data_IF_281601771284
#
_entry.id   IF_281601771284
#
_cell.length_a   1.000
_cell.length_b   1.000
_cell.length_c   1.000
_cell.angle_alpha   90.00
_cell.angle_beta   90.00
_cell.angle_gamma   90.00
#
_symmetry.space_group_name_H-M   'P 1'
#
loop_
_entity.id
_entity.type
_entity.pdbx_description
1 polymer ?
#
# COMPACT_ATOMS: atom_id res chain seq x y z
N UNK A 1 13.06 -20.33 29.19
CA UNK A 1 13.11 -19.27 28.74
C UNK A 1 13.68 -18.44 30.26
N UNK A 2 14.54 -19.05 30.93
CA UNK A 2 14.71 -18.69 32.93
C UNK A 2 15.68 -18.00 32.55
N UNK A 3 16.18 -17.16 32.34
CA UNK A 3 18.08 -16.34 32.57
C UNK A 3 17.75 -14.71 32.14
N UNK A 4 16.32 -14.47 32.04
CA UNK A 4 16.50 -12.91 31.22
C UNK A 4 15.42 -12.28 32.04
N UNK A 5 15.41 -11.60 32.63
CA UNK A 5 14.03 -10.22 33.19
C UNK A 5 13.93 -9.34 32.10
N UNK A 6 13.02 -9.39 31.93
CA UNK A 6 12.25 -8.77 30.64
C UNK A 6 11.46 -7.48 31.49
N UNK A 7 11.96 -5.90 30.78
CA UNK A 7 11.12 -5.46 31.06
C UNK A 7 10.74 -4.20 29.97
N UNK A 8 9.49 -3.34 29.41
CA UNK A 8 8.83 -2.49 28.41
C UNK A 8 8.26 -1.07 28.70
N UNK A 9 9.24 -0.50 27.47
CA UNK A 9 9.24 0.71 27.56
C UNK A 9 8.17 1.09 26.45
N UNK A 10 6.67 1.05 26.26
CA UNK A 10 6.39 1.45 24.88
C UNK A 10 6.89 3.14 24.48
N UNK A 11 6.67 3.29 22.97
CA UNK A 11 6.99 4.29 22.57
C UNK A 11 5.94 5.57 22.07
N UNK A 12 6.45 6.28 22.58
CA UNK A 12 5.77 8.10 22.59
C UNK A 12 5.88 8.65 21.77
N UNK A 13 5.08 9.72 21.46
CA UNK A 13 5.15 10.73 20.48
C UNK A 13 6.55 11.65 21.45
N UNK A 14 7.54 12.07 20.62
CA UNK A 14 8.41 12.60 20.93
C UNK A 14 9.95 12.11 21.44
N UNK A 15 9.50 10.92 21.73
CA UNK A 15 10.75 9.99 22.52
C UNK A 15 11.48 10.28 21.50
N UNK A 16 12.90 10.10 22.05
CA UNK A 16 14.12 9.85 21.93
C UNK A 16 14.99 8.57 22.22
N UNK A 17 15.06 7.69 21.33
CA UNK A 17 16.06 6.31 21.68
C UNK A 17 17.17 6.67 22.30
N UNK A 18 17.99 8.04 22.76
CA UNK A 18 18.94 8.25 23.21
C UNK A 18 18.83 8.32 24.85
N UNK A 19 17.97 9.11 25.02
CA UNK A 19 17.48 9.87 25.94
C UNK A 19 16.86 8.60 27.01
N UNK A 20 15.71 7.26 26.14
CA UNK A 20 15.41 5.97 26.54
C UNK A 20 16.78 5.41 26.97
N UNK A 21 17.42 4.73 26.31
CA UNK A 21 18.97 4.36 26.35
C UNK A 21 19.41 4.33 27.98
N UNK A 22 19.31 6.18 28.00
CA UNK A 22 19.59 6.25 29.28
C UNK A 22 19.09 6.10 30.61
N UNK A 23 17.71 6.34 30.45
CA UNK A 23 16.61 5.97 31.70
C UNK A 23 16.55 4.70 32.00
N UNK A 24 16.42 3.33 30.73
CA UNK A 24 16.11 2.29 30.82
C UNK A 24 17.55 1.50 31.18
N UNK A 25 18.50 1.82 30.39
CA UNK A 25 19.77 1.09 30.46
C UNK A 25 20.79 1.88 30.98
N UNK A 26 20.66 2.83 31.92
CA UNK A 26 21.33 3.20 32.62
C UNK A 26 22.55 3.85 31.70
N UNK A 27 22.58 3.93 30.43
CA UNK A 27 23.75 4.26 30.01
C UNK A 27 24.20 5.76 29.98
N UNK A 28 25.72 5.90 29.55
CA UNK A 28 26.47 7.48 29.78
C UNK A 28 26.21 7.68 28.04
N UNK A 29 25.99 9.49 28.42
CA UNK A 29 26.15 9.35 26.96
C UNK A 29 27.15 9.52 25.78
N UNK A 30 28.29 9.35 26.46
CA UNK A 30 29.65 8.65 25.34
C UNK A 30 28.97 6.94 25.00
N UNK A 31 28.54 6.32 25.63
CA UNK A 31 27.93 4.86 25.54
C UNK A 31 26.91 5.20 24.37
N UNK A 32 25.91 5.53 24.45
CA UNK A 32 24.62 5.82 23.83
C UNK A 32 25.05 6.67 22.17
N UNK A 33 26.27 7.45 22.19
CA UNK A 33 26.61 8.05 21.21
C UNK A 33 27.47 6.57 20.27
N UNK A 34 28.29 6.08 20.83
CA UNK A 34 29.19 4.51 20.41
C UNK A 34 27.94 3.33 19.52
N UNK A 35 26.63 3.44 20.43
CA UNK A 35 25.76 2.82 19.57
C UNK A 35 24.64 3.29 18.67
N UNK A 36 24.26 4.23 18.96
CA UNK A 36 24.05 5.22 17.38
C UNK A 36 24.67 5.46 16.29
N UNK A 37 26.49 5.79 16.20
CA UNK A 37 26.85 5.29 15.96
C UNK A 37 26.66 3.92 14.64
N UNK A 38 26.66 2.86 15.60
CA UNK A 38 26.85 1.20 15.34
C UNK A 38 25.45 1.56 14.43
N UNK A 39 24.30 2.09 14.77
CA UNK A 39 22.87 2.05 14.09
C UNK A 39 23.56 2.73 12.57
N UNK A 40 24.45 3.41 12.01
CA UNK A 40 24.67 3.71 10.93
C UNK A 40 24.65 2.35 9.87
N UNK A 41 23.83 2.70 8.78
CA UNK A 41 23.81 1.96 7.67
C UNK A 41 23.09 0.48 8.12
N UNK A 42 22.85 -0.02 9.10
CA UNK A 42 21.94 -1.17 10.00
C UNK A 42 20.45 -0.85 9.82
N UNK A 43 20.52 0.22 11.03
CA UNK A 43 19.10 0.50 11.64
C UNK A 43 18.74 1.86 11.36
N UNK A 44 17.53 2.70 10.97
CA UNK A 44 16.90 4.22 11.22
C UNK A 44 16.37 4.25 12.10
N UNK A 45 17.02 4.98 12.84
CA UNK A 45 16.61 5.36 14.30
C UNK A 45 15.36 6.22 14.27
N UNK A 46 15.31 6.77 13.05
CA UNK A 46 14.08 7.52 12.91
C UNK A 46 12.97 6.33 12.29
N UNK A 47 13.04 5.24 11.99
CA UNK A 47 12.39 4.12 11.84
C UNK A 47 11.47 3.53 12.59
N UNK A 48 11.77 4.43 13.97
CA UNK A 48 11.07 3.24 15.42
C UNK A 48 9.83 4.00 15.52
N UNK A 49 8.48 3.41 15.61
CA UNK A 49 6.89 3.70 15.31
C UNK A 49 6.55 4.15 16.84
N UNK A 50 5.81 5.25 16.73
CA UNK A 50 5.25 5.46 17.88
C UNK A 50 4.12 3.99 18.46
N UNK A 51 3.77 4.09 19.51
CA UNK A 51 3.14 2.74 20.18
C UNK A 51 3.65 1.05 19.66
N UNK A 52 4.74 0.70 19.28
CA UNK A 52 6.09 -0.24 19.70
C UNK A 52 6.45 -0.08 20.93
N UNK A 53 6.37 -1.32 21.80
CA UNK A 53 7.24 -1.66 22.81
C UNK A 53 8.91 -1.75 22.31
N UNK A 54 9.72 -0.90 23.20
CA UNK A 54 11.35 -1.70 23.23
C UNK A 54 11.16 -2.64 24.40
N UNK A 55 11.44 -3.68 24.06
CA UNK A 55 11.96 -4.97 24.99
C UNK A 55 13.09 -4.72 25.79
N UNK A 56 13.16 -4.52 27.12
CA UNK A 56 14.50 -4.65 27.53
C UNK A 56 14.78 -5.68 28.50
N UNK A 57 16.52 -6.50 28.00
CA UNK A 57 16.73 -8.06 28.66
C UNK A 57 17.88 -7.70 29.62
N UNK A 58 17.67 -7.90 31.04
CA UNK A 58 18.78 -8.13 31.88
C UNK A 58 18.94 -9.32 32.42
N UNK A 59 20.01 -9.69 32.98
CA UNK A 59 20.72 -10.91 33.37
C UNK A 59 19.49 -11.24 34.90
N UNK A 60 19.19 -10.56 35.54
CA UNK A 60 18.54 -10.81 36.78
C UNK A 60 17.64 -9.23 37.08
N UNK A 61 16.10 -9.59 37.62
CA UNK A 61 15.49 -8.64 38.36
C UNK A 61 16.44 -7.26 38.66
N UNK A 62 16.14 -6.04 38.21
CA UNK A 62 17.26 -5.04 38.59
C UNK A 62 18.65 -4.79 38.67
N UNK A 63 19.12 -5.62 37.17
CA UNK A 63 20.31 -5.09 37.02
C UNK A 63 19.78 -4.18 35.74
N UNK A 64 21.01 -3.50 35.21
CA UNK A 64 20.74 -2.89 34.07
C UNK A 64 21.03 -4.09 32.73
N UNK A 65 19.72 -4.11 31.74
CA UNK A 65 19.82 -4.19 30.31
C UNK A 65 20.87 -4.53 29.42
N UNK A 66 21.28 -5.96 29.36
CA UNK A 66 22.00 -6.17 28.18
C UNK A 66 21.96 -5.77 27.46
N UNK A 67 20.84 -5.99 26.87
CA UNK A 67 19.99 -6.03 24.97
C UNK A 67 18.89 -4.91 25.21
N UNK A 68 18.58 -4.39 23.93
CA UNK A 68 17.40 -4.20 23.41
C UNK A 68 16.97 -4.10 22.30
N UNK A 69 15.73 -5.07 22.35
CA UNK A 69 14.67 -5.82 20.90
C UNK A 69 14.07 -4.89 20.72
N UNK A 70 13.87 -4.47 19.73
CA UNK A 70 12.84 -4.04 18.82
C UNK A 70 12.28 -4.34 17.18
N UNK A 71 11.09 -4.55 17.77
CA UNK A 71 10.01 -5.65 16.75
C UNK A 71 9.33 -4.94 16.04
N UNK A 72 9.77 -4.04 14.61
CA UNK A 72 8.82 -3.43 13.98
C UNK A 72 7.69 -3.83 13.09
N UNK A 73 7.84 -4.94 12.94
CA UNK A 73 7.09 -5.64 12.50
C UNK A 73 7.28 -7.15 12.84
N UNK A 74 6.12 -8.08 12.81
CA UNK A 74 6.67 -9.95 12.48
C UNK A 74 7.57 -10.35 11.82
N UNK A 75 7.80 -10.21 10.39
CA UNK A 75 8.63 -10.43 9.55
C UNK A 75 10.34 -10.15 10.21
N UNK A 76 10.97 -9.07 11.03
CA UNK A 76 12.21 -8.90 11.31
C UNK A 76 12.01 -8.46 12.80
N UNK A 77 13.14 -8.16 13.66
CA UNK A 77 13.61 -7.58 15.27
C UNK A 77 14.95 -6.97 14.84
N UNK A 78 15.26 -5.71 15.23
CA UNK A 78 16.62 -5.03 15.75
C UNK A 78 17.13 -5.71 16.88
N UNK A 79 18.12 -6.22 17.58
CA UNK A 79 18.96 -6.55 18.59
C UNK A 79 19.75 -5.54 18.76
N UNK A 80 19.77 -4.80 19.72
CA UNK A 80 20.77 -3.81 20.31
C UNK A 80 21.20 -4.26 21.63
N UNK A 81 23.11 -4.55 21.16
CA UNK A 81 23.45 -5.11 22.54
C UNK A 81 24.49 -4.05 23.57
N UNK A 82 23.84 -3.99 24.78
CA UNK A 82 23.87 -2.53 24.91
C UNK A 82 25.15 -3.14 26.05
N UNK A 83 26.15 -3.78 26.23
CA UNK A 83 27.15 -4.22 26.60
C UNK A 83 28.05 -3.75 25.71
N UNK A 84 29.33 -3.74 26.25
CA UNK A 84 30.99 -3.59 25.20
C UNK A 84 31.04 -4.91 24.82
N UNK A 85 31.54 -5.34 23.18
CA UNK A 85 31.72 -4.63 22.36
C UNK A 85 30.00 -4.29 21.92
N UNK A 86 29.50 -3.14 21.66
CA UNK A 86 28.22 -2.54 21.35
C UNK A 86 28.05 -3.00 19.62
N UNK A 87 27.18 -3.66 19.81
CA UNK A 87 26.45 -4.12 18.18
C UNK A 87 24.88 -3.48 17.86
N UNK A 88 24.67 -3.41 16.70
CA UNK A 88 22.86 -3.52 16.33
C UNK A 88 23.10 -4.34 15.38
N UNK A 89 21.99 -5.20 15.31
CA UNK A 89 21.67 -6.61 14.25
C UNK A 89 20.50 -6.14 13.82
N UNK A 90 19.84 -6.02 12.78
CA UNK A 90 18.97 -6.44 12.02
C UNK A 90 18.37 -8.13 11.71
N UNK A 91 17.57 -8.97 12.49
CA UNK A 91 17.89 -10.02 12.26
C UNK A 91 16.01 -10.12 11.59
N UNK A 92 16.38 -10.81 10.40
CA UNK A 92 15.13 -11.51 9.61
C UNK A 92 14.62 -12.82 10.15
N UNK A 93 13.48 -12.80 10.35
CA UNK A 93 12.80 -14.18 10.51
C UNK A 93 12.50 -15.20 9.96
N UNK A 94 12.92 -16.55 10.11
CA UNK A 94 12.66 -17.31 9.03
C UNK A 94 11.08 -17.28 8.73
N UNK A 95 10.82 -17.06 7.79
CA UNK A 95 9.40 -16.43 7.00
C UNK A 95 8.69 -18.00 6.10
N UNK A 96 8.19 -19.09 6.64
CA UNK A 96 7.33 -20.15 5.66
C UNK A 96 6.23 -19.20 4.84
N UNK A 97 6.34 -19.69 3.36
CA UNK A 97 5.40 -19.20 3.00
C UNK A 97 4.42 -20.52 2.18
N UNK A 98 3.26 -20.28 2.56
CA UNK A 98 2.09 -21.51 2.20
C UNK A 98 1.33 -21.10 0.68
N UNK A 99 1.17 -21.29 0.28
CA UNK A 99 -0.11 -21.16 -1.26
C UNK A 99 -1.63 -21.85 -0.58
N UNK A 100 -2.38 -20.68 -0.31
CA UNK A 100 -3.69 -20.99 0.43
C UNK A 100 -5.24 -20.43 -0.28
N UNK A 101 -5.94 -20.84 -0.20
CA UNK A 101 -6.84 -20.08 -1.36
C UNK A 101 -8.31 -19.70 -0.48
N UNK A 102 -9.11 -18.93 -0.42
CA UNK A 102 -10.46 -18.48 0.16
C UNK A 102 -11.36 -18.26 -0.84
N UNK A 103 -12.74 -18.26 -0.47
CA UNK A 103 -13.73 -18.06 -0.95
C UNK A 103 -14.78 -17.90 -0.18
N UNK A 104 -15.64 -16.74 -0.77
CA UNK A 104 -16.63 -15.96 0.05
C UNK A 104 -18.43 -15.45 -0.67
N UNK A 105 -19.07 -15.63 -0.12
CA UNK A 105 -20.13 -15.07 -0.31
C UNK A 105 -20.90 -13.77 0.19
N UNK A 106 -20.82 -12.73 -1.20
CA UNK A 106 -20.95 -11.53 0.20
C UNK A 106 -22.37 -11.06 0.12
N UNK A 107 -22.56 -10.95 1.76
CA UNK A 107 -24.39 -10.51 2.29
C UNK A 107 -24.40 -9.51 2.61
N UNK A 108 -23.20 -8.26 2.42
CA UNK A 108 -23.44 -6.90 2.79
C UNK A 108 -21.99 -6.24 1.86
N UNK A 109 -21.32 -6.25 2.29
CA UNK A 109 -19.95 -5.87 1.38
C UNK A 109 -19.07 -6.55 1.11
N UNK A 110 -18.04 -6.08 0.40
CA UNK A 110 -16.78 -7.14 -0.33
C UNK A 110 -15.70 -7.49 0.78
N UNK A 111 -15.10 -6.01 1.89
CA UNK A 111 -14.33 -5.47 2.75
C UNK A 111 -15.37 -6.41 4.00
N UNK A 112 -16.60 -6.68 4.55
CA UNK A 112 -16.88 -7.22 5.40
C UNK A 112 -16.95 -8.52 5.32
N UNK A 113 -17.48 -8.81 4.12
CA UNK A 113 -17.21 -10.46 3.70
C UNK A 113 -15.82 -10.90 3.78
N UNK A 114 -14.62 -10.54 3.36
CA UNK A 114 -13.15 -10.58 3.46
C UNK A 114 -13.04 -11.03 5.18
N UNK A 115 -13.69 -9.79 6.14
CA UNK A 115 -12.82 -9.98 7.07
C UNK A 115 -14.03 -10.69 7.98
N UNK A 116 -15.03 -11.23 7.28
CA UNK A 116 -16.01 -12.07 8.63
C UNK A 116 -15.68 -13.44 8.04
N UNK A 117 -14.93 -14.06 6.75
CA UNK A 117 -13.59 -14.82 6.18
C UNK A 117 -12.56 -15.20 6.84
N UNK A 118 -12.27 -13.98 7.88
CA UNK A 118 -10.95 -14.20 8.44
C UNK A 118 -9.93 -13.81 7.56
N UNK A 119 -10.26 -13.04 6.22
CA UNK A 119 -9.23 -12.29 5.53
C UNK A 119 -8.22 -11.20 6.31
N UNK A 120 -7.25 -11.13 6.03
CA UNK A 120 -6.03 -9.79 6.30
C UNK A 120 -6.76 -8.60 5.32
N UNK A 121 -6.92 -7.30 6.11
CA UNK A 121 -7.21 -6.02 5.33
C UNK A 121 -6.20 -5.94 4.02
N UNK A 122 -5.30 -6.42 4.97
CA UNK A 122 -3.75 -6.09 3.29
C UNK A 122 -4.46 -6.93 2.04
N UNK A 123 -4.73 -8.02 2.73
CA UNK A 123 -5.12 -9.04 1.19
C UNK A 123 -6.52 -8.53 0.67
N UNK A 124 -7.76 -7.87 0.98
CA UNK A 124 -8.84 -7.30 0.46
C UNK A 124 -8.35 -5.91 0.12
N UNK A 125 -7.17 -5.26 0.96
CA UNK A 125 -6.85 -3.59 -0.61
C UNK A 125 -6.13 -4.60 -1.71
N UNK A 126 -4.94 -5.78 -1.72
CA UNK A 126 -4.54 -6.26 -2.56
C UNK A 126 -6.00 -7.00 -3.56
N UNK A 127 -6.41 -7.21 -3.10
CA UNK A 127 -8.27 -7.76 -4.42
C UNK A 127 -8.84 -6.55 -4.90
N UNK A 128 -8.89 -5.58 -4.49
CA UNK A 128 -9.85 -4.49 -4.92
C UNK A 128 -8.54 -3.86 -5.97
N UNK A 129 -7.12 -3.74 -5.67
CA UNK A 129 -6.17 -3.29 -6.68
C UNK A 129 -6.03 -4.26 -8.08
N UNK A 130 -5.60 -5.79 -7.84
CA UNK A 130 -6.16 -6.63 -9.02
C UNK A 130 -6.87 -6.46 -9.49
N UNK A 131 -8.37 -6.50 -8.94
CA UNK A 131 -9.89 -6.53 -9.91
C UNK A 131 -10.09 -5.44 -10.45
N UNK A 132 -9.71 -4.21 -9.73
CA UNK A 132 -9.82 -2.90 -9.99
C UNK A 132 -10.37 -2.32 -11.35
N UNK A 133 -9.67 -2.94 -12.70
CA UNK A 133 -10.54 -2.50 -13.71
C UNK A 133 -10.77 -3.49 -14.45
N UNK A 134 -11.73 -4.21 -14.12
CA UNK A 134 -13.04 -5.28 -14.16
C UNK A 134 -14.50 -5.22 -13.34
N UNK A 135 -14.25 -4.77 -11.88
CA UNK A 135 -14.70 -4.53 -11.08
C UNK A 135 -15.14 -3.63 -10.15
N UNK A 136 -16.42 -3.18 -10.49
CA UNK A 136 -16.59 -2.22 -9.58
C UNK A 136 -17.85 -2.30 -8.17
N UNK A 137 -16.33 -2.35 -7.35
CA UNK A 137 -16.53 -2.71 -6.04
C UNK A 137 -17.91 -1.47 -5.21
N UNK A 138 -17.95 -0.53 -5.85
CA UNK A 138 -19.15 0.70 -5.23
C UNK A 138 -20.32 -0.01 -5.63
N UNK A 139 -20.92 -0.43 -6.28
CA UNK A 139 -22.25 -0.93 -6.62
C UNK A 139 -22.41 -2.72 -6.90
N UNK A 140 -21.73 -2.92 -5.65
CA UNK A 140 -21.51 -4.75 -5.48
C UNK A 140 -22.90 -4.54 -4.41
N UNK A 141 -23.25 -6.34 -4.72
CA UNK A 141 -25.04 -6.88 -4.35
C UNK A 141 -24.45 -7.53 -3.81
N UNK A 142 -25.63 -8.00 -2.77
CA UNK A 142 -25.67 -9.15 -2.40
C UNK A 142 -25.72 -10.43 -3.06
N UNK A 143 -25.25 -11.61 -3.08
CA UNK A 143 -25.14 -12.44 -3.89
C UNK A 143 -23.78 -12.62 -4.76
N UNK A 144 -23.19 -11.57 -5.11
CA UNK A 144 -21.62 -11.27 -5.61
C UNK A 144 -20.81 -12.44 -4.74
N UNK A 145 -19.95 -13.00 -5.26
CA UNK A 145 -19.07 -14.23 -4.89
C UNK A 145 -17.71 -13.89 -5.31
N UNK A 146 -16.51 -14.52 -4.37
CA UNK A 146 -15.40 -14.16 -4.86
C UNK A 146 -14.50 -15.44 -4.63
N UNK A 147 -12.93 -15.89 -5.28
CA UNK A 147 -12.46 -16.95 -4.37
C UNK A 147 -10.78 -16.17 -4.98
N UNK A 148 -9.95 -16.36 -4.12
CA UNK A 148 -8.66 -15.91 -4.04
C UNK A 148 -7.51 -16.93 -3.75
N UNK A 149 -6.57 -17.39 -4.63
CA UNK A 149 -5.30 -17.76 -4.26
C UNK A 149 -4.23 -17.23 -3.97
N UNK A 150 -3.44 -16.84 -2.93
CA UNK A 150 -2.52 -16.05 -2.53
C UNK A 150 -0.94 -16.68 -1.73
N UNK A 151 -0.01 -15.89 -1.03
CA UNK A 151 0.46 -16.55 -0.22
C UNK A 151 0.34 -15.99 1.36
N UNK A 152 0.59 -17.17 2.22
CA UNK A 152 0.07 -17.18 3.64
C UNK A 152 1.54 -16.92 3.86
N UNK A 153 1.36 -15.87 4.98
CA UNK A 153 3.29 -16.12 5.74
C UNK A 153 2.98 -16.79 7.10
N UNK A 154 3.95 -17.46 8.14
CA UNK A 154 3.77 -17.99 8.97
C UNK A 154 5.54 -17.91 9.22
N UNK A 155 5.44 -17.06 10.60
CA UNK A 155 6.73 -16.97 11.71
C UNK A 155 6.27 -17.46 12.62
N UNK A 156 7.06 -18.90 13.17
CA UNK A 156 7.12 -19.45 14.20
C UNK A 156 5.76 -19.91 14.12
N UNK A 157 5.53 -20.72 13.25
CA UNK A 157 3.80 -21.66 13.36
C UNK A 157 2.74 -20.43 13.03
N UNK A 158 2.92 -19.11 13.71
CA UNK A 158 1.76 -17.79 13.48
C UNK A 158 1.74 -17.79 12.27
N UNK A 159 0.27 -17.23 11.52
CA UNK A 159 0.17 -16.68 10.59
C UNK A 159 0.34 -14.94 10.78
N UNK A 160 1.11 -14.43 10.34
CA UNK A 160 1.83 -13.08 10.39
C UNK A 160 1.59 -11.55 8.89
N UNK A 161 1.09 -12.51 8.21
CA UNK A 161 0.65 -11.87 7.85
C UNK A 161 0.41 -12.53 5.69
N UNK A 162 0.28 -11.52 4.60
CA UNK A 162 0.20 -12.52 2.98
C UNK A 162 1.17 -11.74 2.34
N UNK A 163 1.17 -12.42 1.53
CA UNK A 163 2.35 -12.46 0.61
C UNK A 163 1.92 -11.89 -0.59
N UNK A 164 1.89 -12.30 -1.63
CA UNK A 164 1.38 -11.54 -3.46
C UNK A 164 0.01 -12.68 -3.54
N UNK A 165 -1.07 -12.36 -4.57
CA UNK A 165 -2.13 -12.81 -4.45
C UNK A 165 -1.56 -13.65 -5.96
N UNK A 166 -1.95 -14.82 -6.22
CA UNK A 166 -1.61 -15.96 -7.32
C UNK A 166 -2.68 -15.63 -8.21
N UNK A 167 -4.10 -15.87 -7.79
CA UNK A 167 -5.33 -15.57 -8.60
C UNK A 167 -6.52 -15.20 -7.78
N UNK A 168 -7.26 -14.46 -8.68
CA UNK A 168 -8.48 -14.01 -8.26
C UNK A 168 -9.64 -14.13 -9.26
N UNK A 169 -10.99 -14.36 -8.48
CA UNK A 169 -12.05 -14.32 -9.52
C UNK A 169 -12.98 -13.59 -8.37
N UNK A 170 -13.58 -12.74 -9.45
CA UNK A 170 -15.40 -12.21 -8.28
C UNK A 170 -16.31 -12.14 -9.65
N UNK A 171 -17.55 -12.70 -9.23
CA UNK A 171 -18.41 -12.91 -10.23
C UNK A 171 -19.49 -12.47 -9.57
N UNK A 172 -20.20 -11.17 -10.47
CA UNK A 172 -21.48 -10.96 -10.56
C UNK A 172 -22.47 -11.28 -11.68
N UNK A 173 -23.55 -11.67 -11.12
CA UNK A 173 -25.24 -11.60 -11.93
C UNK A 173 -24.12 -13.08 -13.27
N UNK A 174 -23.72 -13.63 -12.58
CA UNK A 174 -22.96 -14.66 -13.49
C UNK A 174 -21.66 -14.51 -14.79
N UNK A 175 -21.76 -12.92 -14.65
CA UNK A 175 -20.09 -12.70 -15.17
C UNK A 175 -19.06 -12.79 -14.08
N UNK A 176 -18.36 -13.32 -14.82
CA UNK A 176 -16.89 -13.44 -14.31
C UNK A 176 -15.46 -12.35 -14.29
N UNK A 177 -14.62 -11.95 -13.66
CA UNK A 177 -14.14 -11.39 -13.60
C UNK A 177 -12.49 -11.74 -12.93
N UNK A 178 -11.61 -11.82 -13.54
CA UNK A 178 -10.24 -12.25 -13.17
C UNK A 178 -9.34 -11.48 -12.90
N UNK A 179 -8.23 -11.71 -12.11
CA UNK A 179 -6.69 -11.39 -12.16
C UNK A 179 -5.84 -12.61 -12.07
N UNK A 180 -5.13 -12.73 -12.80
CA UNK A 180 -4.32 -13.62 -12.66
C UNK A 180 -3.24 -13.27 -12.73
N UNK A 181 -1.73 -13.90 -11.51
CA UNK A 181 -0.31 -13.20 -11.46
C UNK A 181 0.63 -13.71 -13.04
N UNK A 182 1.33 -13.03 -13.41
CA UNK A 182 2.06 -13.46 -14.35
C UNK A 182 3.07 -12.03 -14.56
N UNK A 183 4.32 -12.55 -13.74
CA UNK A 183 5.52 -11.90 -13.86
C UNK A 183 6.30 -11.70 -15.14
N UNK A 184 6.45 -10.60 -16.26
CA UNK A 184 7.50 -10.77 -17.13
C UNK A 184 8.87 -9.80 -16.96
N UNK A 185 9.71 -10.38 -17.15
CA UNK A 185 11.28 -9.47 -17.32
C UNK A 185 11.40 -8.18 -17.25
N UNK A 186 11.71 -7.48 -16.60
CA UNK A 186 11.81 -6.22 -16.78
C UNK A 186 10.39 -5.81 -16.39
N UNK A 187 9.38 -6.34 -16.36
CA UNK A 187 8.57 -5.00 -16.70
C UNK A 187 7.22 -5.18 -14.85
N UNK A 188 6.77 -4.08 -14.64
CA UNK A 188 6.78 -4.18 -13.49
C UNK A 188 4.95 -4.29 -13.13
N UNK A 189 4.17 -4.61 -14.27
CA UNK A 189 3.08 -5.25 -14.37
C UNK A 189 2.56 -6.84 -14.51
N UNK A 190 2.19 -7.19 -13.23
CA UNK A 190 2.40 -8.23 -12.44
C UNK A 190 0.69 -9.31 -12.27
N UNK A 191 -0.05 -8.51 -12.90
CA UNK A 191 -1.79 -8.85 -12.68
C UNK A 191 -1.78 -8.67 -14.26
N UNK A 192 -2.53 -9.65 -15.03
CA UNK A 192 -3.38 -9.51 -15.84
C UNK A 192 -4.96 -10.55 -15.90
N UNK A 193 -6.00 -9.80 -16.91
CA UNK A 193 -7.46 -10.34 -17.01
C UNK A 193 -6.82 -11.99 -18.04
N UNK A 194 -8.56 -12.19 -18.07
CA UNK A 194 -8.68 -13.25 -18.75
C UNK A 194 -7.90 -13.54 -19.94
N UNK A 195 -8.40 -11.78 -20.82
CA UNK A 195 -7.89 -11.63 -22.04
C UNK A 195 -6.49 -11.27 -22.29
N UNK A 196 -5.70 -11.24 -21.15
CA UNK A 196 -4.53 -10.52 -21.15
C UNK A 196 -4.17 -9.14 -20.67
N UNK A 197 -4.90 -8.47 -20.77
CA UNK A 197 -5.11 -6.82 -20.04
C UNK A 197 -4.58 -6.87 -18.79
N UNK A 198 -3.50 -6.00 -18.62
CA UNK A 198 -3.26 -5.23 -17.15
C UNK A 198 -4.77 -5.45 -16.29
N UNK A 199 -4.53 -6.25 -15.12
CA UNK A 199 -5.59 -6.20 -14.17
C UNK A 199 -5.59 -5.02 -13.03
N UNK A 200 -4.73 -4.49 -13.01
CA UNK A 200 -4.65 -3.26 -12.62
C UNK A 200 -5.42 -1.69 -13.27
N UNK A 201 -6.11 -0.76 -12.62
CA UNK A 201 -6.45 0.38 -13.27
C UNK A 201 -5.15 0.82 -14.22
N UNK A 202 -5.36 1.68 -15.32
CA UNK A 202 -4.53 2.41 -15.90
C UNK A 202 -4.62 3.32 -15.47
N UNK A 203 -4.99 3.83 -14.25
CA UNK A 203 -5.13 5.09 -13.60
C UNK A 203 -5.91 4.77 -11.76
N UNK A 204 -5.36 5.21 -10.56
CA UNK A 204 -6.10 5.55 -9.36
C UNK A 204 -7.22 6.58 -9.27
N UNK A 205 -8.24 6.18 -8.68
CA UNK A 205 -9.38 7.36 -8.63
C UNK A 205 -9.13 8.27 -8.34
N UNK A 206 -8.16 8.28 -6.76
CA UNK A 206 -7.71 9.98 -6.29
C UNK A 206 -6.00 9.65 -6.31
N UNK A 207 -5.65 11.10 -6.19
CA UNK A 207 -3.88 10.91 -5.68
C UNK A 207 -4.05 10.97 -4.40
N UNK A 208 -4.74 11.10 -3.62
CA UNK A 208 -5.01 11.66 -1.86
C UNK A 208 -5.40 10.79 -1.23
N UNK A 209 -4.72 9.43 -0.86
CA UNK A 209 -5.52 8.77 0.19
C UNK A 209 -6.48 9.00 1.14
N UNK A 210 -7.73 8.94 1.96
CA UNK A 210 -8.60 9.34 2.99
C UNK A 210 -8.48 10.75 2.84
N UNK A 211 -8.99 11.18 1.38
CA UNK A 211 -9.36 12.78 1.30
C UNK A 211 -10.74 13.07 0.69
N UNK A 212 -11.23 13.91 1.27
CA UNK A 212 -13.03 14.90 0.34
C UNK A 212 -12.63 15.19 -0.83
N UNK A 213 -13.59 14.98 -1.47
CA UNK A 213 -13.28 16.26 -3.10
C UNK A 213 -14.12 17.54 -2.40
N UNK A 214 -13.02 18.81 -2.28
CA UNK A 214 -13.69 20.22 -1.73
C UNK A 214 -14.59 20.92 -3.21
N UNK A 215 -13.84 20.88 -4.34
CA UNK A 215 -14.09 21.40 -5.56
C UNK A 215 -13.75 20.49 -6.75
N UNK A 216 -15.15 20.26 -7.51
CA UNK A 216 -14.80 19.26 -8.77
C UNK A 216 -14.50 20.01 -10.02
N UNK A 217 -14.50 19.73 -11.10
CA UNK A 217 -14.07 19.89 -12.06
C UNK A 217 -15.41 20.90 -12.75
N UNK A 218 -15.05 22.16 -13.12
CA UNK A 218 -16.51 23.03 -13.29
C UNK A 218 -15.90 24.33 -14.11
N UNK A 219 -16.41 24.45 -15.25
CA UNK A 219 -16.22 25.09 -16.32
C UNK A 219 -16.78 26.92 -15.79
N UNK A 220 -17.72 26.72 -15.06
CA UNK A 220 -18.36 27.97 -14.53
C UNK A 220 -18.28 28.10 -13.29
N UNK A 221 -17.39 27.42 -12.01
CA UNK A 221 -17.42 27.68 -11.08
C UNK A 221 -17.19 28.93 -10.31
N UNK A 222 -17.81 29.68 -9.69
CA UNK A 222 -17.84 31.39 -9.66
C UNK A 222 -17.12 31.49 -8.11
N UNK A 223 -15.61 31.71 -8.55
CA UNK A 223 -14.27 31.95 -8.01
C UNK A 223 -14.47 32.72 -6.70
N UNK A 224 -14.03 31.37 -5.48
CA UNK A 224 -14.38 32.12 -3.87
C UNK A 224 -13.53 33.55 -3.79
N UNK A 225 -12.65 34.04 -4.17
CA UNK A 225 -11.75 35.06 -3.42
C UNK A 225 -11.91 35.79 -4.74
N UNK A 226 -11.75 35.53 -5.95
CA UNK A 226 -12.42 37.00 -7.26
C UNK A 226 -13.90 37.31 -7.29
N UNK A 227 -14.86 36.45 -7.09
CA UNK A 227 -16.32 37.20 -7.29
C UNK A 227 -16.87 36.66 -8.81
N UNK A 228 -16.00 36.49 -9.90
CA UNK A 228 -16.54 36.08 -10.98
C UNK A 228 -16.16 35.10 -11.23
N UNK A 229 -16.89 34.36 -12.47
CA UNK A 229 -17.11 33.03 -12.68
C UNK A 229 -15.53 33.09 -13.80
N UNK A 230 -14.58 31.89 -12.99
CA UNK A 230 -13.94 31.09 -13.80
C UNK A 230 -13.78 29.29 -13.67
N UNK A 231 -13.68 28.88 -14.48
CA UNK A 231 -13.06 27.79 -14.35
C UNK A 231 -12.28 27.08 -13.67
N UNK A 232 -12.31 25.97 -13.06
CA UNK A 232 -11.61 25.03 -12.05
C UNK A 232 -11.34 23.70 -13.24
N UNK A 233 -10.43 23.98 -13.65
CA UNK A 233 -9.74 22.45 -14.63
C UNK A 233 -9.37 21.26 -14.09
N UNK A 234 -9.61 21.48 -12.37
CA UNK A 234 -8.99 20.08 -12.04
C UNK A 234 -10.43 19.78 -10.65
N UNK A 235 -9.73 18.63 -10.23
CA UNK A 235 -10.41 18.20 -8.94
C UNK A 235 -9.86 18.62 -7.38
N UNK A 236 -10.37 19.35 -6.79
CA UNK A 236 -9.38 19.67 -5.43
C UNK A 236 -9.92 18.78 -4.34
N UNK A 237 -8.99 17.88 -3.86
CA UNK A 237 -8.88 17.25 -2.46
C UNK A 237 -8.09 17.36 -1.76
N UNK A 238 -9.21 17.81 -0.74
CA UNK A 238 -8.89 18.60 0.50
C UNK A 238 -8.44 17.29 1.84
N UNK A 239 -6.82 17.42 1.71
CA UNK A 239 -6.61 16.70 3.20
C UNK A 239 -5.32 17.79 4.11
N UNK A 240 -5.15 17.39 5.50
CA UNK A 240 -4.17 17.71 6.09
C UNK A 240 -2.83 17.91 4.78
N UNK A 241 -2.15 19.09 5.54
CA UNK A 241 -1.03 19.29 5.36
C UNK A 241 -0.08 18.93 5.67
N UNK A 242 1.23 18.26 4.47
CA UNK A 242 1.88 17.21 4.50
C UNK A 242 1.74 15.75 4.29
N UNK A 243 0.26 15.82 3.66
CA UNK A 243 -0.33 13.94 3.42
C UNK A 243 -0.14 13.82 2.48
N UNK A 244 0.45 12.74 2.16
CA UNK A 244 1.09 12.20 0.83
C UNK A 244 0.41 11.87 -0.14
N UNK A 245 0.92 12.81 -1.67
CA UNK A 245 0.30 12.62 -2.99
C UNK A 245 1.15 11.51 -3.55
N UNK A 246 0.41 10.71 -4.12
CA UNK A 246 0.50 9.28 -5.00
C UNK A 246 0.68 9.67 -6.24
N UNK A 247 1.56 9.26 -7.14
CA UNK A 247 0.95 9.42 -9.17
C UNK A 247 0.12 8.34 -9.47
N UNK A 248 -1.02 8.91 -9.64
CA UNK A 248 -2.45 7.60 -9.94
C UNK A 248 -1.90 6.80 -10.94
N UNK A 249 -0.99 7.04 -11.72
CA UNK A 249 -0.73 5.96 -12.97
C UNK A 249 0.89 5.98 -12.83
N UNK A 250 1.39 5.50 -13.54
CA UNK A 250 3.05 4.91 -13.76
C UNK A 250 3.28 6.21 -14.87
N UNK A 251 4.76 6.93 -15.44
CA UNK A 251 4.81 8.05 -15.92
C UNK A 251 6.37 8.29 -15.79
N UNK A 252 6.36 9.61 -16.47
CA UNK A 252 7.45 9.87 -16.44
C UNK A 252 7.68 11.84 -16.28
N UNK A 253 7.97 11.94 -15.07
CA UNK A 253 7.82 13.60 -14.67
C UNK A 253 8.47 13.87 -15.73
N UNK A 254 7.44 15.13 -16.27
CA UNK A 254 8.09 15.94 -17.33
C UNK A 254 8.34 17.30 -16.50
N UNK A 255 7.71 17.66 -15.16
CA UNK A 255 8.14 18.74 -14.54
C UNK A 255 8.04 18.60 -13.39
N UNK A 256 9.05 18.84 -12.43
CA UNK A 256 8.40 19.47 -11.07
C UNK A 256 9.23 20.50 -10.23
N UNK A 257 8.32 21.91 -10.40
CA UNK A 257 8.86 23.19 -10.04
C UNK A 257 8.27 23.92 -9.91
N UNK A 258 8.29 25.08 -9.31
CA UNK A 258 7.20 26.23 -8.95
C UNK A 258 6.66 27.25 -10.26
N UNK A 259 5.58 27.34 -10.18
CA UNK A 259 5.03 28.07 -11.17
C UNK A 259 3.54 28.87 -10.61
N UNK A 260 3.60 30.37 -10.27
CA UNK A 260 2.79 31.41 -10.66
C UNK A 260 1.45 30.46 -9.41
N UNK A 261 0.16 30.83 -10.12
CA UNK A 261 -0.86 30.05 -9.43
C UNK A 261 -1.02 28.45 -9.18
N UNK A 262 -0.02 27.91 -9.64
CA UNK A 262 0.06 26.62 -9.65
C UNK A 262 0.98 26.33 -8.07
N UNK A 263 1.32 27.01 -7.87
CA UNK A 263 2.86 27.10 -6.15
C UNK A 263 3.76 25.64 -7.21
N UNK A 264 3.98 25.15 -6.37
CA UNK A 264 4.92 23.67 -6.14
C UNK A 264 3.81 22.73 -6.83
N UNK A 265 4.08 21.90 -8.41
CA UNK A 265 3.43 21.19 -8.84
C UNK A 265 4.55 20.09 -9.61
N UNK A 266 3.83 19.22 -9.11
CA UNK A 266 4.45 18.11 -10.22
C UNK A 266 3.64 17.83 -11.74
N UNK A 267 3.95 17.27 -12.48
CA UNK A 267 3.00 17.07 -14.06
C UNK A 267 3.72 15.62 -14.69
N UNK A 268 2.92 14.70 -14.80
CA UNK A 268 3.77 13.57 -15.23
C UNK A 268 3.02 12.89 -16.54
N UNK A 269 4.05 12.54 -17.56
CA UNK A 269 3.71 12.16 -18.78
C UNK A 269 3.08 10.34 -18.51
N UNK A 270 1.97 9.76 -18.78
CA UNK A 270 1.75 8.40 -18.37
C UNK A 270 1.78 7.96 -20.18
N UNK A 271 1.61 8.41 -21.06
CA UNK A 271 1.55 7.95 -22.53
C UNK A 271 1.65 9.26 -23.70
N UNK A 272 1.00 9.10 -24.43
CA UNK A 272 1.27 9.33 -25.91
C UNK A 272 -0.24 10.37 -25.65
N UNK A 273 -0.89 10.50 -24.99
CA UNK A 273 -2.24 10.71 -24.99
C UNK A 273 -2.71 11.34 -23.51
N UNK A 274 -2.29 10.97 -22.35
CA UNK A 274 -2.71 11.13 -21.18
C UNK A 274 -1.64 11.61 -20.09
N UNK A 275 -2.03 12.69 -19.76
CA UNK A 275 -1.07 13.60 -18.48
C UNK A 275 -1.64 13.82 -17.37
N UNK A 276 -0.80 13.79 -16.31
CA UNK A 276 -1.66 14.45 -14.96
C UNK A 276 -0.87 15.35 -14.09
N UNK A 277 -1.15 16.07 -13.38
CA UNK A 277 -0.73 17.21 -12.80
C UNK A 277 -1.18 17.69 -11.34
N UNK A 278 -0.56 18.05 -10.56
CA UNK A 278 -1.05 17.79 -8.88
C UNK A 278 0.52 19.27 -8.54
N UNK A 279 -0.91 19.75 -7.96
CA UNK A 279 -0.71 21.45 -7.68
C UNK A 279 -0.77 21.85 -5.82
N UNK A 280 -0.12 22.77 -5.52
CA UNK A 280 -0.48 23.71 -4.14
C UNK A 280 0.88 22.52 -3.29
N UNK A 281 1.68 21.70 -3.97
CA UNK A 281 2.30 21.43 -2.82
C UNK A 281 3.21 21.82 -1.98
N UNK A 282 3.46 21.67 -0.51
CA UNK A 282 4.47 21.65 0.09
C UNK A 282 5.65 21.45 -0.01
N UNK A 283 5.96 20.42 -0.74
CA UNK A 283 7.21 19.98 -1.07
C UNK A 283 7.43 18.84 -2.18
N UNK A 284 8.50 18.62 -3.14
CA UNK A 284 8.63 17.29 -3.52
C UNK A 284 9.26 16.41 -3.06
N UNK A 285 8.36 14.62 -3.01
CA UNK A 285 9.04 13.57 -2.57
C UNK A 285 11.06 13.40 -3.12
N UNK A 286 11.67 12.57 -2.35
CA UNK A 286 12.76 12.59 -2.88
C UNK A 286 12.72 11.88 -4.52
N UNK A 287 13.77 11.88 -4.94
CA UNK A 287 13.95 11.37 -6.37
C UNK A 287 13.13 12.31 -7.40
N UNK A 288 12.11 12.94 -7.04
CA UNK A 288 11.28 13.46 -7.72
C UNK A 288 11.69 14.80 -9.00
N UNK A 289 11.82 14.87 -9.45
CA UNK A 289 13.01 15.91 -10.73
C UNK A 289 12.19 15.50 -12.28
N UNK A 290 12.06 16.56 -13.09
CA UNK A 290 12.14 16.09 -14.43
C UNK A 290 13.12 15.48 -14.64
N UNK A 291 12.27 14.18 -15.85
CA UNK A 291 12.75 13.18 -16.34
C UNK A 291 12.60 11.73 -15.31
N UNK A 292 12.29 11.85 -13.98
CA UNK A 292 11.96 10.62 -13.54
C UNK A 292 11.19 9.68 -13.54
N UNK A 293 11.14 8.60 -13.44
CA UNK A 293 9.82 7.64 -13.63
C UNK A 293 9.54 7.27 -12.33
N UNK A 294 8.38 6.93 -12.43
CA UNK A 294 7.26 6.89 -11.21
C UNK A 294 6.41 5.90 -11.43
N UNK A 295 6.51 4.82 -10.28
CA UNK A 295 5.00 3.79 -10.61
C UNK A 295 4.28 4.52 -10.18
N UNK A 296 3.20 3.73 -10.27
CA UNK A 296 1.40 4.07 -9.82
C UNK A 296 1.75 4.09 -8.57
N UNK A 297 1.15 4.72 -7.43
CA UNK A 297 1.11 4.55 -5.91
C UNK A 297 2.43 5.46 -5.67
N UNK A 298 3.03 5.57 -6.10
CA UNK A 298 4.25 5.89 -5.38
C UNK A 298 4.13 7.37 -5.20
N UNK A 299 4.75 8.19 -3.90
CA UNK A 299 4.67 9.31 -3.65
C UNK A 299 5.64 10.02 -4.71
N UNK A 300 4.77 11.17 -4.90
CA UNK A 300 5.45 12.21 -5.36
C UNK A 300 5.47 13.65 -4.74
N UNK A 301 5.10 13.67 -3.85
CA UNK A 301 5.27 15.08 -2.85
C UNK A 301 3.85 15.12 -2.00
N UNK A 302 3.37 16.18 -1.11
CA UNK A 302 3.38 16.20 0.36
C UNK A 302 2.28 17.45 -0.36
N UNK A 303 0.79 16.99 0.48
CA UNK A 303 -0.31 18.26 0.08
C UNK A 303 0.31 19.26 1.17
N UNK A 304 -0.19 20.49 0.78
CA UNK A 304 0.31 21.86 0.97
C UNK A 304 -0.59 22.82 0.80
N UNK A 305 -0.25 23.77 0.99
CA UNK A 305 -1.26 25.15 0.36
C UNK A 305 -0.31 26.56 -0.31
N UNK A 306 0.63 26.16 -0.84
CA UNK A 306 1.37 26.77 -2.09
C UNK A 306 1.05 27.57 -3.01
N UNK A 307 0.84 28.85 -3.83
CA UNK A 307 0.34 29.07 -4.86
C UNK A 307 -0.86 30.10 -4.79
N UNK A 308 -1.70 29.39 -5.49
CA UNK A 308 -3.47 29.97 -5.79
C UNK A 308 -4.26 28.81 -4.85
N UNK A 309 -4.23 28.70 -3.45
CA UNK A 309 -4.95 28.10 -2.91
C UNK A 309 -5.50 28.72 -1.66
N UNK A 310 -6.89 28.27 -1.07
CA UNK A 310 -7.32 28.98 0.10
C UNK A 310 -6.95 28.31 1.21
N UNK A 311 -6.70 26.79 1.21
CA UNK A 311 -5.84 26.11 2.42
C UNK A 311 -5.25 24.90 2.18
N UNK A 312 -4.63 24.15 2.97
CA UNK A 312 -4.29 22.70 2.28
C UNK A 312 -5.02 21.36 1.66
N UNK A 313 -5.04 21.43 0.28
CA UNK A 313 -5.18 20.59 -0.87
C UNK A 313 -4.46 20.31 -2.03
N UNK A 314 -4.90 19.33 -2.01
CA UNK A 314 -4.50 18.80 -3.73
C UNK A 314 -5.11 19.27 -4.46
N UNK A 315 -4.78 20.26 -5.70
CA UNK A 315 -5.58 20.21 -7.05
C UNK A 315 -4.79 19.35 -7.82
N UNK A 316 -5.59 18.54 -8.74
CA UNK A 316 -5.32 17.41 -9.34
C UNK A 316 -6.34 17.77 -10.75
N UNK A 317 -5.34 17.73 -12.03
CA UNK A 317 -5.55 17.81 -13.45
C UNK A 317 -5.04 17.04 -13.95
N UNK A 318 -6.64 15.96 -14.71
CA UNK A 318 -6.03 15.37 -16.27
C UNK A 318 -5.99 15.90 -17.34
N UNK A 319 -5.33 15.34 -18.18
CA UNK A 319 -5.38 15.62 -19.23
C UNK A 319 -5.34 14.46 -20.15
N UNK A 320 -6.09 15.30 -21.27
CA UNK A 320 -6.05 13.84 -22.41
C UNK A 320 -6.16 14.78 -23.91
N UNK A 321 -5.10 14.30 -24.84
CA UNK A 321 -4.67 15.03 -26.16
C UNK A 321 -4.85 16.64 -25.60
N UNK A 322 -3.70 16.89 -24.61
CA UNK A 322 -3.13 18.19 -24.29
C UNK A 322 -4.22 18.96 -23.99
N UNK A 323 -5.45 18.94 -23.44
CA UNK A 323 -6.45 19.40 -22.91
C UNK A 323 -6.99 18.94 -21.54
N UNK A 324 -7.14 19.79 -20.57
CA UNK A 324 -7.37 19.37 -19.34
C UNK A 324 -9.15 18.82 -19.69
N UNK A 325 -9.25 17.65 -18.68
CA UNK A 325 -10.92 17.31 -18.84
C UNK A 325 -11.02 16.66 -17.16
N UNK A 326 -12.38 16.48 -17.07
CA UNK A 326 -13.16 15.72 -16.00
C UNK A 326 -12.19 14.22 -16.07
N UNK A 327 -11.59 13.88 -14.86
CA UNK A 327 -11.36 12.65 -14.83
C UNK A 327 -12.51 11.73 -13.90
N UNK A 328 -13.19 12.22 -13.34
CA UNK A 328 -14.49 11.32 -12.86
C UNK A 328 -15.68 11.23 -13.88
N UNK A 329 -15.45 11.85 -15.55
CA UNK A 329 -16.33 10.96 -16.44
C UNK A 329 -15.57 11.10 -17.31
N UNK A 330 -14.28 10.28 -17.26
CA UNK A 330 -13.82 9.70 -18.35
C UNK A 330 -13.66 8.55 -18.10
N UNK A 331 -14.62 7.48 -19.28
CA UNK A 331 -14.46 6.46 -19.61
C UNK A 331 -12.62 6.20 -20.24
N UNK A 332 -12.06 5.73 -19.33
CA UNK A 332 -10.99 5.35 -19.62
C UNK A 332 -10.64 4.33 -20.24
N UNK A 333 -9.76 3.96 -21.53
CA UNK A 333 -9.78 2.71 -22.10
C UNK A 333 -9.23 1.89 -21.52
N UNK A 334 -9.93 0.25 -21.32
CA UNK A 334 -8.45 -0.77 -21.11
C UNK A 334 -7.69 -1.07 -21.46
N UNK A 335 -6.44 -0.64 -21.15
CA UNK A 335 -5.14 -1.81 -21.46
C UNK A 335 -5.26 -3.05 -22.38
N UNK A 336 -4.52 -2.60 -23.29
CA UNK A 336 -4.68 -3.11 -24.56
C UNK A 336 -4.01 -4.66 -23.81
N UNK A 337 -4.30 -5.91 -24.66
CA UNK A 337 -3.66 -7.43 -24.32
C UNK A 337 -2.64 -7.34 -24.65
N UNK A 338 -1.69 -8.11 -23.59
CA UNK A 338 -0.35 -8.43 -24.55
C UNK A 338 -0.54 -9.44 -25.62
N UNK A 339 0.23 -9.65 -26.15
CA UNK A 339 0.35 -10.04 -27.86
C UNK A 339 1.68 -11.13 -27.60
N UNK A 340 1.54 -11.68 -29.08
CA UNK A 340 2.60 -12.93 -29.59
C UNK A 340 2.60 -13.83 -29.02
N UNK A 341 3.85 -14.05 -28.72
CA UNK A 341 4.31 -15.60 -28.07
C UNK A 341 3.64 -15.07 -26.45
N UNK A 342 4.34 -14.02 -25.96
CA UNK A 342 3.86 -13.74 -24.18
C UNK A 342 2.67 -14.11 -24.01
N UNK A 343 1.17 -13.36 -25.18
CA UNK A 343 -0.04 -13.97 -24.99
C UNK A 343 -0.55 -15.98 -24.78
N UNK A 344 0.97 -16.12 -25.29
CA UNK A 344 0.79 -17.66 -25.54
C UNK A 344 1.34 -18.63 -24.00
N UNK A 345 2.61 -17.95 -23.59
CA UNK A 345 3.03 -18.09 -22.18
C UNK A 345 2.00 -17.93 -21.01
N UNK A 346 1.08 -16.71 -21.47
CA UNK A 346 0.13 -16.19 -20.19
C UNK A 346 -0.69 -16.77 -20.39
N UNK A 347 -1.37 -17.52 -21.66
CA UNK A 347 -2.47 -18.33 -21.76
C UNK A 347 -2.21 -19.86 -20.60
N UNK A 348 -1.18 -20.32 -21.07
CA UNK A 348 -0.60 -21.88 -20.13
C UNK A 348 -0.92 -21.21 -18.75
N UNK A 349 -0.32 -19.88 -18.48
CA UNK A 349 0.21 -19.65 -17.13
C UNK A 349 -1.59 -19.47 -16.43
N UNK A 350 -2.05 -19.03 -17.45
CA UNK A 350 -3.80 -18.93 -16.81
C UNK A 350 -4.67 -19.54 -16.60
N UNK A 351 -4.17 -20.78 -17.54
CA UNK A 351 -5.37 -21.91 -17.76
C UNK A 351 -5.35 -22.78 -16.71
N UNK A 352 -3.59 -22.49 -15.58
CA UNK A 352 -2.97 -23.24 -14.63
C UNK A 352 -3.44 -22.75 -13.55
N UNK A 353 -4.17 -21.42 -13.27
CA UNK A 353 -4.52 -20.81 -12.17
C UNK A 353 -5.55 -20.95 -12.53
N UNK A 354 -6.15 -20.88 -12.98
CA UNK A 354 -8.00 -20.79 -13.80
C UNK A 354 -8.72 -22.40 -13.03
N UNK A 355 -7.72 -22.96 -13.13
CA UNK A 355 -7.59 -25.07 -12.49
C UNK A 355 -7.69 -24.74 -11.57
N UNK A 356 -6.84 -23.81 -10.99
CA UNK A 356 -6.52 -23.69 -9.75
C UNK A 356 -7.47 -23.22 -8.76
N UNK A 357 -8.28 -21.99 -9.24
CA UNK A 357 -9.53 -20.82 -8.66
C UNK A 357 -10.75 -22.56 -8.88
N UNK A 358 -10.86 -23.01 -10.34
CA UNK A 358 -12.03 -24.04 -10.10
C UNK A 358 -12.32 -24.84 -9.35
N UNK A 359 -11.05 -25.48 -8.45
CA UNK A 359 -11.16 -26.73 -7.52
C UNK A 359 -11.07 -26.23 -5.78
N UNK A 360 -11.53 -24.55 -5.95
CA UNK A 360 -11.95 -24.19 -4.88
C UNK A 360 -13.38 -23.72 -4.66
N UNK A 361 -14.18 -24.41 -3.75
CA UNK A 361 -15.50 -24.24 -3.36
C UNK A 361 -15.66 -23.40 -3.02
N UNK A 362 -17.11 -22.80 -3.51
CA UNK A 362 -17.32 -21.68 -2.29
C UNK A 362 -18.02 -22.13 -1.52
N UNK A 363 -17.97 -20.76 -0.45
CA UNK A 363 -18.93 -21.22 1.30
C UNK A 363 -19.39 -19.71 1.41
N UNK A 364 -20.02 -20.11 2.01
CA UNK A 364 -21.25 -18.84 2.63
C UNK A 364 -20.75 -18.67 4.26
N UNK A 365 -20.87 -17.74 4.68
CA UNK A 365 -20.66 -17.10 6.05
C UNK A 365 -20.84 -18.12 7.10
N UNK A 366 -22.20 -18.20 7.18
CA UNK A 366 -22.66 -19.51 8.53
C UNK A 366 -21.77 -21.25 7.85
N UNK A 367 -21.26 -21.55 6.71
CA UNK A 367 -20.14 -22.79 6.67
C UNK A 367 -19.03 -22.01 7.31
N UNK A 368 -18.60 -20.98 7.18
CA UNK A 368 -17.61 -20.83 7.41
C UNK A 368 -17.17 -20.39 9.29
N UNK A 369 -18.65 -19.60 9.86
CA UNK A 369 -18.52 -19.68 10.92
C UNK A 369 -19.50 -21.02 12.01
N UNK A 370 -19.75 -21.65 11.50
CA UNK A 370 -20.09 -23.07 12.02
C UNK A 370 -18.66 -23.78 12.32
N UNK A 371 -17.25 -23.62 11.86
CA UNK A 371 -16.03 -24.29 11.84
C UNK A 371 -15.46 -23.36 12.55
N UNK A 372 -15.64 -22.40 13.48
CA UNK A 372 -15.18 -22.12 14.56
C UNK A 372 -14.48 -22.41 15.47
N UNK A 373 -13.30 -22.75 15.30
CA UNK A 373 -12.55 -23.78 16.43
C UNK A 373 -10.97 -24.39 15.59
N UNK A 374 -11.09 -24.80 13.98
CA UNK A 374 -9.92 -25.09 13.50
C UNK A 374 -9.21 -24.10 12.44
N UNK A 375 -8.01 -24.42 12.17
CA UNK A 375 -7.54 -23.37 11.20
C UNK A 375 -8.10 -23.86 9.47
N UNK A 376 -9.26 -24.22 9.62
CA UNK A 376 -9.53 -24.41 8.78
C UNK A 376 -10.50 -23.79 7.69
N UNK A 377 -10.37 -22.28 7.69
CA UNK A 377 -10.96 -21.04 6.78
C UNK A 377 -10.27 -21.47 5.49
N UNK A 378 -8.67 -21.50 5.64
CA UNK A 378 -7.56 -21.14 4.16
C UNK A 378 -7.50 -22.74 3.99
N UNK A 379 -8.05 -22.95 2.90
CA UNK A 379 -7.69 -24.18 1.74
C UNK A 379 -6.04 -24.10 1.39
N UNK A 380 -5.32 -25.14 1.86
CA UNK A 380 -4.25 -25.59 0.91
C UNK A 380 -4.33 -25.79 -0.01
N UNK A 381 -3.71 -25.34 -0.85
CA UNK A 381 -3.74 -25.70 -2.75
C UNK A 381 -2.38 -25.60 -2.93
N UNK A 382 -1.80 -26.64 -3.60
CA UNK A 382 -0.98 -27.12 -4.08
C UNK A 382 -0.49 -26.18 -6.36
N UNK A 383 0.23 -25.56 -6.44
CA UNK A 383 0.06 -24.78 -8.06
C UNK A 383 0.32 -26.29 -8.55
#
# INVERSE_FOLDING_TARGET
MDEYSLSEKELQRGDVLGTILMEQAGLSYPQVSKIVERCKNKFKINSLRVGTSLRFLARQPGQAPEMMIYEPNPYQYTVFKLKEPYQVEVVKRDVRTEIVAASGVLETSFWQALTDNGLSDELADGMIDVLASSVDFYHQKQGDRFKVVFEQHYVQGEAVGTGKIIAAVYEREGKESYAFHFQKEGEKTDYYDYEGRPARKAFLKAPVKFSRISSRYNLHRKHPILGYVKAHLGTDYAAPYGTPIIAVAEGTVLEATRRGGNGNFVKIKHDGIYQTQYLHMSGFAKGIRSGARVAQGQTIGYVGSTGLATGPHCCFRFWKNGREVDPLRLNLPQPLPIKGQLFEEYKIKRDELMALLNSVPYHTHDQIAGNKGSEENLMKVSP
#
